data_IF_446177516160
#
_entry.id   IF_446177516160
#
_cell.length_a   1.000
_cell.length_b   1.000
_cell.length_c   1.000
_cell.angle_alpha   90.00
_cell.angle_beta   90.00
_cell.angle_gamma   90.00
#
_symmetry.space_group_name_H-M   'P 1'
#
loop_
_entity.id
_entity.type
_entity.pdbx_description
1 polymer ?
#
# COMPACT_ATOMS: atom_id res chain seq x y z
N UNK A 1 13.24 -6.92 29.48
CA UNK A 1 13.07 -8.27 28.67
C UNK A 1 12.65 -9.31 29.11
N UNK A 2 11.21 -9.35 29.13
CA UNK A 2 10.32 -10.96 29.37
C UNK A 2 10.63 -11.73 27.89
N UNK A 3 11.34 -13.24 28.35
CA UNK A 3 11.45 -14.29 27.85
C UNK A 3 10.34 -14.65 26.93
N UNK A 4 9.40 -14.92 27.52
CA UNK A 4 7.63 -15.06 27.14
C UNK A 4 7.68 -13.85 26.11
N UNK A 5 7.82 -12.83 26.05
CA UNK A 5 7.20 -11.79 25.21
C UNK A 5 8.17 -11.69 23.86
N UNK A 6 9.31 -12.24 23.94
CA UNK A 6 10.54 -12.54 23.19
C UNK A 6 10.34 -13.80 22.41
N UNK A 7 9.62 -14.61 22.69
CA UNK A 7 9.55 -16.39 21.46
C UNK A 7 7.89 -15.48 21.16
N UNK A 8 7.15 -15.02 21.40
CA UNK A 8 5.63 -14.45 20.64
C UNK A 8 6.19 -13.72 19.85
N UNK A 9 6.98 -12.83 20.08
CA UNK A 9 7.74 -11.89 19.04
C UNK A 9 8.40 -12.72 17.46
N UNK A 10 8.77 -13.62 18.19
CA UNK A 10 9.99 -14.37 17.13
C UNK A 10 8.38 -15.66 16.41
N UNK A 11 8.11 -16.01 16.93
CA UNK A 11 6.93 -16.88 16.49
C UNK A 11 5.99 -15.84 15.32
N UNK A 12 5.67 -14.58 15.88
CA UNK A 12 5.26 -14.10 15.11
C UNK A 12 5.65 -13.23 14.00
N UNK A 13 6.74 -13.07 13.73
CA UNK A 13 7.68 -12.88 12.72
C UNK A 13 8.65 -13.98 12.18
N UNK A 14 8.37 -14.72 12.70
CA UNK A 14 8.35 -16.41 11.22
C UNK A 14 7.63 -16.65 11.17
N UNK A 15 6.07 -16.49 11.20
CA UNK A 15 4.91 -16.47 10.62
C UNK A 15 4.61 -15.56 9.83
N UNK A 16 4.82 -14.24 10.05
CA UNK A 16 4.51 -13.73 8.67
C UNK A 16 5.19 -13.33 7.81
N UNK A 17 6.85 -13.92 7.87
CA UNK A 17 7.34 -13.73 6.42
C UNK A 17 7.20 -15.50 6.08
N UNK A 18 6.99 -16.53 6.66
CA UNK A 18 6.43 -17.62 5.94
C UNK A 18 5.04 -17.33 5.04
N UNK A 19 4.20 -16.59 5.48
CA UNK A 19 3.08 -16.06 4.97
C UNK A 19 3.01 -15.27 3.86
N UNK A 20 3.95 -14.39 3.55
CA UNK A 20 4.34 -13.31 2.90
C UNK A 20 5.85 -13.62 2.07
N UNK A 21 5.67 -14.83 1.01
CA UNK A 21 7.34 -14.79 0.63
C UNK A 21 7.69 -13.98 -0.47
N UNK A 22 6.81 -12.87 -0.75
CA UNK A 22 7.43 -11.84 -1.38
C UNK A 22 7.85 -10.25 -0.79
N UNK A 23 7.80 -10.82 0.94
CA UNK A 23 8.14 -9.63 1.82
C UNK A 23 9.93 -9.78 2.01
N UNK A 24 10.24 -8.82 1.83
CA UNK A 24 12.09 -8.88 1.64
C UNK A 24 12.82 -7.78 2.03
N UNK A 25 14.01 -7.77 2.25
CA UNK A 25 14.70 -6.57 2.61
C UNK A 25 15.42 -6.67 4.03
N UNK A 26 16.66 -6.09 4.33
CA UNK A 26 17.37 -5.26 5.20
C UNK A 26 15.98 -5.79 6.60
N UNK A 27 14.83 -4.86 6.88
CA UNK A 27 14.35 -4.69 7.94
C UNK A 27 13.52 -6.58 7.90
N UNK A 28 13.06 -6.96 7.29
CA UNK A 28 12.85 -8.64 7.50
C UNK A 28 13.88 -9.29 7.76
N UNK A 29 15.09 -9.50 6.92
CA UNK A 29 16.18 -9.85 7.44
C UNK A 29 16.26 -9.46 8.49
N UNK A 30 16.71 -8.61 9.07
CA UNK A 30 17.22 -8.30 10.64
C UNK A 30 15.85 -8.82 11.24
N UNK A 31 15.08 -8.20 11.42
CA UNK A 31 13.60 -9.21 12.39
C UNK A 31 13.77 -10.76 12.55
N UNK A 32 14.12 -11.15 11.13
CA UNK A 32 14.49 -12.84 11.06
C UNK A 32 15.54 -13.72 11.97
N UNK A 33 16.65 -12.43 12.06
CA UNK A 33 17.25 -13.11 12.23
C UNK A 33 17.87 -12.72 13.87
N UNK A 34 17.21 -11.87 14.90
CA UNK A 34 16.44 -11.66 16.21
C UNK A 34 15.81 -12.70 16.59
N UNK A 35 14.48 -12.92 15.74
CA UNK A 35 13.32 -14.13 15.91
C UNK A 35 14.76 -15.32 16.15
N UNK A 36 15.70 -15.82 14.99
CA UNK A 36 16.37 -16.92 15.14
C UNK A 36 17.88 -17.10 16.13
N UNK A 37 17.69 -15.70 16.78
CA UNK A 37 19.12 -15.52 17.97
C UNK A 37 17.85 -16.07 19.30
N UNK A 38 16.39 -15.65 19.22
CA UNK A 38 15.81 -16.28 20.58
C UNK A 38 15.12 -18.02 20.21
N UNK A 39 14.94 -18.59 19.71
CA UNK A 39 15.22 -19.92 18.93
C UNK A 39 16.17 -20.34 19.78
N UNK A 40 17.45 -19.82 19.04
CA UNK A 40 18.90 -20.44 19.19
C UNK A 40 18.72 -20.29 20.28
N UNK A 41 18.40 -19.75 21.82
CA UNK A 41 18.83 -19.33 23.09
C UNK A 41 17.90 -21.04 23.38
N UNK A 42 16.39 -20.69 23.34
CA UNK A 42 15.50 -22.42 23.30
C UNK A 42 15.82 -23.21 23.30
N UNK A 43 16.44 -23.23 22.14
CA UNK A 43 17.02 -24.53 21.59
C UNK A 43 18.00 -25.05 22.51
N UNK A 44 18.69 -24.53 23.41
CA UNK A 44 19.80 -24.97 24.60
C UNK A 44 19.11 -25.87 25.35
N UNK A 45 17.26 -25.47 25.86
CA UNK A 45 16.92 -26.48 26.38
C UNK A 45 15.58 -26.74 26.38
N UNK A 46 15.45 -26.77 25.20
CA UNK A 46 14.04 -27.01 23.93
C UNK A 46 14.46 -27.79 22.76
N UNK A 47 14.53 -29.05 22.48
CA UNK A 47 15.36 -29.22 21.24
C UNK A 47 14.20 -29.00 19.87
N UNK A 48 12.95 -29.38 20.46
CA UNK A 48 11.96 -28.75 19.43
C UNK A 48 11.74 -26.79 19.11
N UNK A 49 12.43 -26.21 19.69
CA UNK A 49 13.19 -24.58 19.17
C UNK A 49 14.37 -24.96 18.00
N UNK A 50 14.95 -26.12 17.99
CA UNK A 50 15.89 -26.32 17.08
C UNK A 50 15.14 -26.35 15.58
N UNK A 51 14.00 -26.95 15.64
CA UNK A 51 13.61 -26.47 14.24
C UNK A 51 12.99 -25.37 13.77
N UNK A 52 12.65 -24.95 14.90
CA UNK A 52 12.33 -23.17 13.78
C UNK A 52 13.42 -22.43 13.89
N UNK A 53 14.86 -22.67 14.16
CA UNK A 53 15.78 -22.24 13.97
C UNK A 53 16.16 -22.42 12.26
N UNK A 54 16.10 -23.61 11.99
CA UNK A 54 15.78 -24.66 10.54
C UNK A 54 15.02 -23.66 9.62
N UNK A 55 13.88 -23.57 9.96
CA UNK A 55 13.03 -23.18 9.24
C UNK A 55 12.94 -21.28 9.09
N UNK A 56 13.77 -20.88 9.68
CA UNK A 56 14.22 -19.61 9.68
C UNK A 56 14.80 -19.00 8.92
N UNK A 57 16.22 -19.87 9.17
CA UNK A 57 17.44 -20.36 8.04
C UNK A 57 16.52 -20.20 6.49
N UNK A 58 15.92 -20.96 6.43
CA UNK A 58 15.28 -21.29 4.94
C UNK A 58 14.67 -20.23 4.38
N UNK A 59 13.60 -19.47 5.29
CA UNK A 59 13.31 -18.32 5.09
C UNK A 59 14.05 -16.84 4.52
N UNK A 60 15.24 -17.22 5.24
CA UNK A 60 16.24 -15.70 5.03
C UNK A 60 17.15 -16.19 3.75
N UNK A 61 17.45 -17.74 3.76
CA UNK A 61 18.15 -17.72 2.12
C UNK A 61 16.63 -17.50 0.99
N UNK A 62 16.16 -17.46 1.26
CA UNK A 62 14.72 -17.44 0.19
C UNK A 62 14.44 -15.69 -0.02
N UNK A 63 15.08 -15.01 1.21
CA UNK A 63 14.74 -13.48 0.83
C UNK A 63 14.65 -12.94 -0.29
N UNK A 64 14.26 -12.24 -1.08
CA UNK A 64 14.45 -11.80 -2.38
C UNK A 64 15.40 -10.50 -2.14
N UNK A 65 15.93 -10.62 -3.06
CA UNK A 65 17.27 -9.37 -3.21
C UNK A 65 17.19 -8.16 -3.30
N UNK A 66 15.95 -7.57 -3.73
CA UNK A 66 15.22 -6.75 -3.60
C UNK A 66 14.56 -6.41 -2.92
N UNK A 67 14.64 -5.11 -1.54
CA UNK A 67 14.16 -5.40 -0.31
C UNK A 67 13.49 -4.13 -0.21
N UNK A 68 12.88 -3.37 1.22
CA UNK A 68 12.07 -2.46 1.70
C UNK A 68 12.97 -1.41 1.57
N UNK A 69 12.66 -0.61 0.84
CA UNK A 69 13.65 0.72 0.76
C UNK A 69 12.71 2.02 2.00
N UNK A 70 13.44 2.73 2.84
CA UNK A 70 12.73 4.05 3.64
C UNK A 70 12.20 5.08 2.66
N UNK A 71 11.11 5.47 2.98
CA UNK A 71 10.55 6.55 2.42
C UNK A 71 10.50 7.89 2.89
N UNK A 72 11.19 8.80 2.29
CA UNK A 72 11.44 10.26 2.51
C UNK A 72 10.21 10.55 3.70
N UNK A 73 10.57 10.94 4.84
CA UNK A 73 9.34 11.92 5.92
C UNK A 73 9.72 13.20 5.69
N UNK A 74 10.50 13.39 5.43
CA UNK A 74 10.95 15.05 4.81
C UNK A 74 9.88 15.69 4.33
N UNK A 75 9.00 16.66 4.56
CA UNK A 75 7.90 17.14 3.46
C UNK A 75 8.17 17.87 2.16
N UNK A 76 9.64 17.91 2.04
CA UNK A 76 10.05 18.20 0.79
C UNK A 76 10.50 17.27 -0.33
N UNK A 77 9.81 16.11 0.39
CA UNK A 77 9.86 14.82 -0.72
C UNK A 77 8.80 14.78 -0.80
N UNK A 78 7.72 15.51 -0.91
CA UNK A 78 6.08 14.81 -1.22
C UNK A 78 5.98 16.40 -2.02
N UNK A 79 4.77 15.94 -2.77
CA UNK A 79 3.98 17.59 -3.47
C UNK A 79 2.60 17.42 -3.51
N UNK A 80 2.11 18.45 -3.02
CA UNK A 80 0.86 18.61 -2.24
C UNK A 80 -0.04 18.09 -3.58
N UNK A 81 -1.25 17.65 -2.94
CA UNK A 81 -1.96 17.01 -4.23
C UNK A 81 -3.88 17.59 -3.69
N UNK A 82 -4.22 18.72 -5.01
CA UNK A 82 -5.38 19.43 -4.77
C UNK A 82 -6.43 18.78 -5.74
N UNK A 83 -7.68 18.58 -5.65
CA UNK A 83 -8.64 18.53 -5.95
C UNK A 83 -8.74 16.60 -6.79
N UNK A 84 -9.92 16.63 -7.69
CA UNK A 84 -10.11 15.21 -8.07
C UNK A 84 -8.84 15.11 -8.84
N UNK A 85 -8.62 13.56 -8.81
CA UNK A 85 -7.36 12.88 -9.56
C UNK A 85 -7.65 12.75 -11.29
N UNK A 86 -8.90 11.99 -11.38
CA UNK A 86 -9.00 11.93 -12.56
C UNK A 86 -8.89 13.28 -13.38
N UNK A 87 -9.75 14.48 -12.77
CA UNK A 87 -9.65 15.96 -13.52
C UNK A 87 -8.22 16.21 -13.40
N UNK A 88 -7.18 15.95 -12.61
CA UNK A 88 -6.00 15.65 -12.41
C UNK A 88 -4.93 15.56 -13.85
N UNK A 89 -5.28 14.34 -13.90
CA UNK A 89 -4.65 13.21 -15.28
C UNK A 89 -4.90 14.05 -16.23
N UNK A 90 -6.80 14.56 -16.63
CA UNK A 90 -7.14 15.22 -17.68
C UNK A 90 -6.28 16.35 -18.04
N UNK A 91 -5.84 17.29 -17.04
CA UNK A 91 -5.46 18.55 -16.99
C UNK A 91 -4.07 18.65 -18.07
N UNK A 92 -3.90 19.64 -19.44
CA UNK A 92 -2.89 20.26 -19.89
C UNK A 92 -1.79 20.47 -19.46
N UNK A 93 -0.35 20.47 -19.85
CA UNK A 93 0.52 20.57 -19.04
C UNK A 93 0.65 21.92 -17.84
N UNK A 94 0.48 23.18 -18.85
CA UNK A 94 0.52 24.46 -18.31
C UNK A 94 -0.85 24.73 -16.81
N UNK A 95 -1.77 23.74 -16.98
CA UNK A 95 -3.40 24.38 -15.97
C UNK A 95 -2.60 23.40 -14.87
N UNK A 96 -1.85 22.18 -15.32
CA UNK A 96 -1.46 20.84 -14.30
C UNK A 96 -0.30 21.61 -13.41
N UNK A 97 0.58 22.50 -14.32
CA UNK A 97 1.63 22.86 -13.72
C UNK A 97 1.30 24.42 -12.45
N UNK A 98 0.35 25.07 -12.99
CA UNK A 98 -0.43 26.17 -11.89
C UNK A 98 -1.21 25.68 -11.08
N UNK A 99 -2.06 24.74 -11.16
CA UNK A 99 -2.85 24.20 -10.33
C UNK A 99 -1.53 23.13 -9.45
N UNK A 100 -0.53 22.79 -9.72
CA UNK A 100 0.53 22.35 -8.38
C UNK A 100 0.99 23.53 -7.82
N UNK A 101 1.18 24.73 -8.31
CA UNK A 101 1.91 25.36 -7.97
C UNK A 101 0.92 25.86 -6.91
N UNK A 102 -0.22 26.31 -7.24
CA UNK A 102 -1.55 26.62 -5.67
C UNK A 102 -1.39 25.74 -4.64
N UNK A 103 -1.36 24.40 -5.01
CA UNK A 103 -1.78 23.46 -4.26
C UNK A 103 0.04 23.26 -3.34
N UNK A 104 0.78 23.65 -3.51
CA UNK A 104 2.04 23.52 -2.87
C UNK A 104 2.13 24.72 -2.30
N UNK A 105 1.64 25.93 -2.52
CA UNK A 105 1.62 26.91 -1.65
C UNK A 105 0.41 26.51 -0.52
N UNK A 106 -0.41 25.87 -0.71
CA UNK A 106 -1.64 25.92 0.41
C UNK A 106 -1.15 24.77 1.22
N UNK A 107 -0.42 23.65 0.45
CA UNK A 107 0.56 23.28 1.61
C UNK A 107 1.14 23.63 2.98
N UNK A 108 2.46 24.41 2.02
CA UNK A 108 3.14 24.45 2.88
C UNK A 108 3.41 25.34 3.98
N UNK A 109 4.40 24.70 5.24
CA UNK A 109 4.23 24.71 6.88
C UNK A 109 3.03 23.84 7.27
N UNK A 110 1.85 23.53 6.43
CA UNK A 110 0.88 22.22 7.36
C UNK A 110 0.86 21.09 7.29
N UNK A 111 2.13 20.66 7.12
CA UNK A 111 3.06 19.89 7.33
C UNK A 111 4.39 19.99 8.23
N UNK A 112 4.63 18.90 9.14
CA UNK A 112 5.66 19.38 9.88
C UNK A 112 6.85 18.26 10.15
N UNK A 113 7.90 17.99 9.70
CA UNK A 113 8.36 16.66 9.99
C UNK A 113 9.30 17.01 11.21
N UNK A 114 9.63 16.19 12.08
CA UNK A 114 10.79 16.48 13.75
C UNK A 114 10.69 15.14 13.93
N UNK A 115 11.98 14.45 14.30
CA UNK A 115 12.56 13.25 15.21
C UNK A 115 11.64 11.83 14.13
N UNK A 116 11.72 11.97 12.54
CA UNK A 116 11.48 11.10 11.61
C UNK A 116 9.71 10.58 11.91
N UNK A 117 9.22 11.95 12.87
CA UNK A 117 7.54 11.71 12.58
C UNK A 117 7.43 13.08 11.62
N UNK A 118 6.55 12.88 10.14
CA UNK A 118 5.95 14.03 9.17
C UNK A 118 4.78 13.75 9.97
N UNK A 119 3.82 14.57 10.83
CA UNK A 119 2.75 15.41 11.37
C UNK A 119 2.06 16.34 10.11
N UNK A 120 0.85 15.87 9.95
CA UNK A 120 0.00 16.94 9.58
C UNK A 120 -1.02 17.17 10.40
N UNK A 121 -1.47 18.88 10.80
CA UNK A 121 -2.65 19.62 11.20
C UNK A 121 -4.02 18.84 10.77
N UNK A 122 -5.20 19.63 11.67
CA UNK A 122 -6.32 18.92 11.36
C UNK A 122 -6.39 19.90 9.52
N UNK A 123 -7.16 18.91 8.53
CA UNK A 123 -7.39 19.32 7.15
C UNK A 123 -6.56 19.92 6.62
N UNK A 124 -5.33 19.36 7.01
CA UNK A 124 -4.13 19.54 6.08
C UNK A 124 -4.13 19.10 4.85
N UNK A 125 -3.68 19.97 3.96
CA UNK A 125 -3.59 19.17 2.44
C UNK A 125 -3.38 18.18 2.06
N UNK A 126 -3.53 16.97 1.11
CA UNK A 126 -3.08 15.67 0.58
C UNK A 126 -1.74 16.04 0.22
N UNK A 127 -0.29 15.07 0.55
CA UNK A 127 0.92 14.97 0.00
C UNK A 127 0.48 13.58 -0.89
N UNK A 128 1.23 13.92 -1.84
CA UNK A 128 1.56 12.41 -2.93
C UNK A 128 2.89 12.31 -2.86
N UNK A 129 3.38 11.41 -2.76
CA UNK A 129 4.43 10.84 -3.40
C UNK A 129 5.13 11.35 -4.40
N UNK A 130 6.42 11.84 -4.79
CA UNK A 130 6.85 12.55 -5.84
C UNK A 130 7.13 11.24 -7.15
N UNK A 131 7.25 9.99 -6.55
CA UNK A 131 6.87 8.68 -7.55
C UNK A 131 5.91 7.96 -7.60
N UNK A 132 5.23 8.03 -9.11
CA UNK A 132 3.92 6.81 -9.15
C UNK A 132 4.91 5.14 -9.12
N UNK A 133 3.99 4.78 -8.20
CA UNK A 133 4.26 3.13 -8.47
C UNK A 133 3.15 2.38 -9.16
N UNK A 134 3.18 1.33 -10.03
CA UNK A 134 2.65 0.27 -10.07
C UNK A 134 2.33 -1.13 -9.26
N UNK A 135 2.96 -1.78 -8.87
CA UNK A 135 3.00 -2.84 -8.01
C UNK A 135 3.91 -2.71 -7.17
N UNK A 136 3.38 -2.67 -5.73
CA UNK A 136 4.09 -2.26 -4.34
C UNK A 136 4.05 -2.95 -3.27
N UNK A 137 4.85 -2.64 -2.27
CA UNK A 137 4.56 -3.14 -0.73
C UNK A 137 4.87 -1.87 -0.51
N UNK A 138 4.01 -1.93 0.76
CA UNK A 138 4.08 -0.56 1.56
C UNK A 138 3.66 -0.74 3.13
N UNK A 139 4.88 -0.54 4.13
CA UNK A 139 4.66 -0.78 5.82
C UNK A 139 4.77 0.86 5.81
N UNK A 140 3.83 0.97 6.93
CA UNK A 140 4.20 2.44 7.80
C UNK A 140 3.59 2.46 8.98
N UNK A 141 3.86 3.25 9.95
CA UNK A 141 2.96 4.06 11.09
C UNK A 141 2.56 4.78 11.02
N UNK A 142 0.91 5.18 12.01
CA UNK A 142 0.61 5.98 11.53
C UNK A 142 -0.13 6.16 12.66
N UNK A 143 -0.77 7.75 13.02
CA UNK A 143 -1.62 7.89 14.36
C UNK A 143 -2.13 8.96 13.97
N UNK A 144 -3.61 8.60 14.53
CA UNK A 144 -4.50 9.80 14.90
C UNK A 144 -6.09 9.65 15.74
N UNK A 145 -6.47 10.44 16.29
CA UNK A 145 -7.47 10.83 17.26
C UNK A 145 -8.82 10.60 15.98
N UNK A 146 -8.78 10.95 15.18
CA UNK A 146 -9.96 11.20 13.91
C UNK A 146 -9.77 9.78 13.17
N UNK A 147 -9.77 10.36 11.33
CA UNK A 147 -10.12 9.69 10.31
C UNK A 147 -9.20 10.92 10.18
N UNK A 148 -8.28 9.99 9.10
CA UNK A 148 -7.66 10.35 7.74
C UNK A 148 -7.48 9.71 6.60
N UNK A 149 -6.57 9.27 5.38
CA UNK A 149 -6.39 8.46 4.59
C UNK A 149 -4.93 8.18 4.08
N UNK A 150 -4.66 6.93 3.52
CA UNK A 150 -3.81 6.50 2.98
C UNK A 150 -4.18 6.24 1.24
N UNK A 151 -3.95 7.33 0.52
CA UNK A 151 -4.05 6.91 -1.10
C UNK A 151 -3.11 5.66 -1.49
N UNK A 152 -3.65 5.18 -2.16
CA UNK A 152 -2.86 4.21 -2.80
C UNK A 152 -3.04 4.31 -4.52
N UNK A 153 -2.02 4.36 -5.38
CA UNK A 153 -2.18 5.17 -7.14
C UNK A 153 -3.03 5.81 -6.83
N UNK A 154 -3.18 6.91 -6.31
CA UNK A 154 -3.85 8.31 -5.85
C UNK A 154 -5.07 7.74 -5.91
N UNK A 155 -5.74 6.90 -6.17
CA UNK A 155 -7.11 6.14 -5.48
C UNK A 155 -7.33 4.60 -5.99
N UNK A 156 -7.48 4.31 -5.16
CA UNK A 156 -9.00 4.45 -3.50
C UNK A 156 -8.05 5.27 -2.17
N UNK A 157 -8.36 5.40 -1.31
CA UNK A 157 -7.38 5.64 -0.16
C UNK A 157 -8.30 4.39 0.72
N UNK A 158 -7.28 4.28 1.62
CA UNK A 158 -7.37 3.28 2.60
C UNK A 158 -7.91 4.23 3.95
N UNK A 159 -9.19 4.02 4.48
CA UNK A 159 -9.34 4.89 6.10
C UNK A 159 -8.01 4.51 7.00
N UNK A 160 -7.66 5.54 7.52
CA UNK A 160 -7.11 5.52 8.54
C UNK A 160 -7.94 6.04 9.75
N UNK A 161 -7.93 5.55 11.26
CA UNK A 161 -8.95 5.98 12.10
C UNK A 161 -10.37 5.74 11.69
N UNK A 162 -11.04 5.86 13.11
CA UNK A 162 -12.39 5.78 12.69
C UNK A 162 -12.85 4.21 12.88
N UNK A 163 -13.95 3.62 12.29
CA UNK A 163 -14.56 2.64 12.44
C UNK A 163 -14.06 1.68 11.17
N UNK A 164 -13.97 2.38 10.45
CA UNK A 164 -13.64 1.86 9.15
C UNK A 164 -11.90 1.80 8.56
N UNK A 165 -10.92 2.00 10.03
CA UNK A 165 -9.44 1.74 9.34
C UNK A 165 -9.08 0.36 9.10
N UNK A 166 -8.51 0.78 7.81
CA UNK A 166 -7.91 -0.30 7.19
C UNK A 166 -8.79 -0.76 6.05
N UNK A 167 -10.07 -0.35 5.69
CA UNK A 167 -11.27 -0.42 4.79
C UNK A 167 -10.59 0.81 3.70
N UNK A 168 -11.12 0.04 2.14
CA UNK A 168 -10.73 0.90 1.35
C UNK A 168 -12.13 1.78 1.21
N UNK A 169 -11.69 3.31 1.63
CA UNK A 169 -12.81 4.03 1.05
C UNK A 169 -13.67 4.48 -0.08
N UNK A 170 -14.73 3.95 0.61
CA UNK A 170 -15.94 4.30 -1.43
C UNK A 170 -15.95 3.41 -1.85
N UNK A 171 -15.05 1.73 -1.76
CA UNK A 171 -15.29 0.78 -2.55
C UNK A 171 -16.26 0.11 -1.96
N UNK A 172 -17.13 -0.03 -3.27
CA UNK A 172 -18.42 -0.54 -2.58
C UNK A 172 -18.87 -2.05 -3.76
N UNK A 173 -18.31 -2.52 -4.40
CA UNK A 173 -19.20 -3.64 -5.37
C UNK A 173 -18.25 -4.72 -4.40
N UNK A 174 -17.04 -4.70 -4.32
CA UNK A 174 -16.07 -5.70 -3.49
C UNK A 174 -15.89 -5.81 -2.15
N UNK A 175 -15.82 -7.06 -1.42
CA UNK A 175 -15.61 -6.98 0.01
C UNK A 175 -14.57 -6.61 0.65
N UNK A 176 -15.15 -5.47 1.40
CA UNK A 176 -14.35 -4.15 2.04
C UNK A 176 -14.48 -4.17 3.40
N UNK A 177 -13.87 -5.14 4.21
CA UNK A 177 -14.46 -5.35 5.75
C UNK A 177 -13.62 -5.09 6.66
N UNK A 178 -13.36 -3.79 7.54
CA UNK A 178 -12.30 -3.71 8.29
C UNK A 178 -12.93 -3.98 9.57
N UNK A 179 -12.29 -4.68 10.48
CA UNK A 179 -12.50 -5.14 11.38
C UNK A 179 -12.40 -4.08 12.83
N UNK A 180 -12.78 -3.41 13.27
CA UNK A 180 -13.12 -2.52 14.54
C UNK A 180 -11.97 -2.76 15.48
N UNK A 181 -11.40 -3.78 15.87
CA UNK A 181 -11.04 -4.36 16.71
C UNK A 181 -9.41 -4.02 16.12
N UNK A 182 -9.18 -3.59 14.79
CA UNK A 182 -8.06 -3.26 13.67
C UNK A 182 -7.52 -2.10 14.62
N UNK A 183 -8.03 -1.16 14.98
CA UNK A 183 -8.10 0.44 14.95
C UNK A 183 -7.51 0.54 16.64
N UNK A 184 -6.41 0.93 16.60
CA UNK A 184 -5.87 1.66 18.11
C UNK A 184 -5.67 3.45 18.44
N UNK A 185 -7.09 3.87 18.18
CA UNK A 185 -7.25 4.98 18.27
C UNK A 185 -6.38 6.14 19.71
N UNK A 186 -4.99 7.02 18.79
CA UNK A 186 -4.61 8.11 19.13
C UNK A 186 -3.12 7.36 19.67
N UNK A 187 -3.03 6.00 19.09
CA UNK A 187 -2.35 4.79 19.61
C UNK A 187 -1.02 4.55 17.95
N UNK A 188 0.31 4.63 17.91
CA UNK A 188 0.37 4.11 16.78
C UNK A 188 -0.04 2.59 16.22
N UNK A 189 -0.46 2.93 14.95
CA UNK A 189 -0.82 1.47 14.37
C UNK A 189 0.41 1.10 13.10
N UNK A 190 0.35 -0.02 12.95
CA UNK A 190 1.02 -0.66 11.95
C UNK A 190 0.57 -1.00 10.64
N UNK A 191 0.66 -0.63 9.37
CA UNK A 191 -0.38 -1.01 8.43
C UNK A 191 1.06 -1.67 7.15
N UNK A 192 0.68 -2.98 7.16
CA UNK A 192 0.74 -3.48 5.63
C UNK A 192 0.52 -3.21 4.58
N UNK A 193 0.53 -2.59 3.44
CA UNK A 193 -0.32 -2.55 2.13
C UNK A 193 0.46 -3.48 1.02
N UNK A 194 -0.33 -4.53 0.36
CA UNK A 194 0.42 -5.05 -0.75
C UNK A 194 -0.78 -5.03 -1.86
N UNK A 195 -0.16 -4.51 -3.11
CA UNK A 195 -0.76 -3.24 -4.30
C UNK A 195 -0.34 -4.49 -5.24
N UNK A 196 -0.51 -5.71 -6.11
CA UNK A 196 -0.38 -5.81 -7.36
C UNK A 196 -1.44 -6.28 -8.37
N UNK A 197 -1.49 -5.63 -9.26
CA UNK A 197 -2.34 -5.55 -10.44
C UNK A 197 -3.68 -4.55 -9.75
N UNK A 198 -4.60 -5.19 -10.37
CA UNK A 198 -5.72 -4.43 -9.26
C UNK A 198 -6.44 -4.58 -8.33
N UNK A 199 -5.77 -5.33 -7.12
CA UNK A 199 -5.41 -6.19 -6.02
C UNK A 199 -4.91 -5.59 -5.10
N UNK A 200 -5.70 -5.37 -3.79
CA UNK A 200 -4.68 -4.90 -2.54
C UNK A 200 -5.13 -6.23 -1.28
N UNK A 201 -4.20 -5.85 -0.85
CA UNK A 201 -4.47 -6.38 0.68
C UNK A 201 -3.93 -5.94 1.72
N UNK A 202 -4.47 -5.71 2.65
CA UNK A 202 -4.70 -4.50 4.01
C UNK A 202 -4.10 -5.29 5.05
N UNK A 203 -3.06 -5.25 5.71
CA UNK A 203 -3.16 -5.70 7.41
C UNK A 203 -2.71 -4.76 8.02
N UNK A 204 -3.67 -4.18 9.26
CA UNK A 204 -3.57 -3.55 9.89
C UNK A 204 -3.56 -4.32 11.46
N UNK A 205 -2.36 -3.73 12.22
CA UNK A 205 -1.90 -4.46 13.75
C UNK A 205 -1.84 -5.85 13.57
N UNK A 206 -1.76 -6.33 12.38
CA UNK A 206 -1.51 -7.79 12.24
C UNK A 206 -3.31 -8.82 11.90
N UNK A 207 -4.30 -7.93 11.53
CA UNK A 207 -5.55 -7.99 11.10
C UNK A 207 -5.57 -8.06 9.92
N UNK A 208 -5.81 -8.93 9.03
CA UNK A 208 -6.37 -8.52 7.72
C UNK A 208 -7.73 -7.74 7.38
N UNK A 209 -7.72 -6.71 6.63
CA UNK A 209 -8.73 -6.13 6.66
C UNK A 209 -9.02 -5.64 5.27
N UNK A 210 -8.31 -5.96 4.50
CA UNK A 210 -8.71 -6.47 3.05
C UNK A 210 -7.70 -7.49 2.57
N UNK A 211 -8.44 -8.53 2.23
CA UNK A 211 -8.13 -9.38 1.43
C UNK A 211 -8.17 -9.20 -0.19
N UNK A 212 -7.29 -9.30 -0.65
CA UNK A 212 -7.37 -9.26 -2.41
C UNK A 212 -8.29 -8.78 -3.16
N UNK A 213 -8.85 -7.42 -2.64
CA UNK A 213 -10.04 -6.68 -2.74
C UNK A 213 -9.81 -6.14 -3.85
N UNK A 214 -10.85 -5.82 -5.08
CA UNK A 214 -10.35 -5.18 -6.24
C UNK A 214 -9.82 -3.36 -6.39
N UNK A 215 -9.51 -3.23 -6.59
CA UNK A 215 -9.66 -1.72 -6.18
C UNK A 215 -10.74 -1.25 -7.30
N UNK A 216 -11.14 0.27 -6.66
CA UNK A 216 -12.17 0.76 -7.70
C UNK A 216 -11.82 2.35 -7.68
N UNK A 217 -12.08 3.08 -9.20
CA UNK A 217 -11.58 4.45 -9.05
C UNK A 217 -13.11 5.39 -8.51
N UNK A 218 -13.13 5.13 -7.33
CA UNK A 218 -13.99 5.35 -6.34
C UNK A 218 -14.86 6.86 -6.49
N UNK A 219 -13.64 7.88 -7.54
CA UNK A 219 -14.50 9.45 -7.41
C UNK A 219 -14.66 9.26 -8.94
N UNK A 220 -14.88 8.13 -9.88
CA UNK A 220 -15.75 7.73 -11.08
C UNK A 220 -15.32 6.41 -11.51
N UNK A 221 -16.72 5.97 -11.56
CA UNK A 221 -16.59 4.33 -11.51
C UNK A 221 -16.83 4.22 -13.02
N UNK A 222 -17.07 5.18 -13.86
CA UNK A 222 -17.12 4.96 -15.53
C UNK A 222 -16.21 4.55 -16.15
N UNK A 223 -14.24 5.25 -15.06
CA UNK A 223 -13.23 4.99 -15.25
C UNK A 223 -12.39 3.76 -14.44
N UNK A 224 -11.66 3.28 -15.58
CA UNK A 224 -11.19 2.24 -14.53
C UNK A 224 -10.09 2.53 -13.61
N UNK A 225 -9.93 1.62 -12.38
CA UNK A 225 -8.90 1.96 -11.76
C UNK A 225 -7.21 2.20 -12.09
N UNK A 226 -6.47 2.80 -11.66
CA UNK A 226 -5.74 3.42 -12.11
C UNK A 226 -4.16 2.36 -11.89
N UNK A 227 -3.50 2.05 -13.36
CA UNK A 227 -2.61 0.96 -13.21
C UNK A 227 -1.15 1.35 -12.69
N UNK A 228 -1.10 2.36 -12.13
CA UNK A 228 0.04 3.09 -11.66
C UNK A 228 -0.15 4.72 -10.76
N UNK A 229 0.08 4.77 -9.86
CA UNK A 229 0.04 6.66 -9.06
C UNK A 229 0.73 6.75 -7.84
N UNK A 230 0.25 7.86 -7.22
CA UNK A 230 1.00 8.16 -5.99
C UNK A 230 0.70 7.52 -5.11
N UNK A 231 1.51 7.48 -4.21
CA UNK A 231 1.20 7.13 -2.63
C UNK A 231 0.51 8.46 -1.86
N UNK A 232 -0.51 8.28 -1.58
CA UNK A 232 -1.06 9.91 -0.87
C UNK A 232 -1.08 9.68 0.67
N UNK A 233 -0.76 10.46 1.36
CA UNK A 233 -1.02 10.92 2.82
C UNK A 233 -1.90 12.14 2.78
N UNK A 234 -3.14 11.83 2.88
CA UNK A 234 -4.11 12.53 3.44
C UNK A 234 -4.85 12.96 4.67
N UNK A 235 -4.72 14.28 4.98
CA UNK A 235 -4.82 14.95 6.08
C UNK A 235 -6.50 14.56 6.23
N UNK A 236 -7.01 14.64 7.77
CA UNK A 236 -7.87 14.62 8.17
C UNK A 236 -8.90 15.29 9.45
N UNK A 237 -9.84 14.55 9.98
CA UNK A 237 -10.74 15.67 11.06
C UNK A 237 -9.89 15.47 12.35
N UNK A 238 -8.57 15.06 12.35
CA UNK A 238 -7.59 14.96 13.70
C UNK A 238 -6.33 15.25 13.02
N UNK A 239 -5.84 15.71 13.90
CA UNK A 239 -3.86 15.27 13.53
C UNK A 239 -3.86 13.83 12.83
N UNK A 240 -2.92 13.92 12.11
CA UNK A 240 -2.53 12.77 11.71
C UNK A 240 -1.07 12.94 11.61
N UNK A 241 -0.28 11.17 11.88
CA UNK A 241 1.41 11.64 11.96
C UNK A 241 2.14 9.80 11.39
N UNK A 242 2.80 9.88 10.79
CA UNK A 242 3.59 9.23 9.88
C UNK A 242 4.72 8.86 10.12
N UNK A 243 5.33 8.02 10.57
CA UNK A 243 6.44 7.18 10.78
C UNK A 243 6.89 6.20 10.08
N UNK A 244 7.99 5.64 10.25
CA UNK A 244 8.82 4.10 10.02
C UNK A 244 7.78 3.74 8.66
N UNK A 245 8.09 4.29 7.41
CA UNK A 245 7.83 4.29 6.02
C UNK A 245 8.87 3.38 5.48
N UNK A 246 8.43 2.44 4.52
CA UNK A 246 9.04 2.05 3.46
C UNK A 246 8.31 1.17 2.65
N UNK A 247 8.69 1.40 1.39
CA UNK A 247 8.10 0.82 0.33
C UNK A 247 9.29 -0.04 -0.62
N UNK A 248 8.59 -1.50 -1.02
CA UNK A 248 9.19 -2.29 -1.77
C UNK A 248 8.82 -2.23 -3.06
N UNK A 249 9.08 -1.79 -3.82
CA UNK A 249 8.49 -2.14 -5.42
C UNK A 249 8.62 -3.45 -5.83
N UNK A 250 7.70 -4.03 -6.54
CA UNK A 250 7.56 -5.40 -7.21
C UNK A 250 7.54 -5.36 -8.56
N UNK A 251 7.91 -6.85 -8.87
CA UNK A 251 7.81 -6.37 -10.40
C UNK A 251 6.40 -6.01 -11.50
N UNK A 252 6.23 -5.68 -11.98
CA UNK A 252 5.41 -4.89 -13.30
C UNK A 252 4.47 -6.15 -13.44
N UNK A 253 3.02 -6.00 -13.61
CA UNK A 253 2.72 -6.95 -14.50
C UNK A 253 2.89 -7.02 -15.78
N UNK A 254 3.18 -8.42 -16.12
CA UNK A 254 3.21 -8.46 -17.59
C UNK A 254 2.31 -8.14 -18.29
N UNK A 255 2.43 -7.50 -19.74
CA UNK A 255 1.16 -7.13 -20.24
C UNK A 255 1.01 -8.20 -21.46
N UNK A 256 0.27 -7.97 -22.37
CA UNK A 256 0.09 -8.52 -23.95
C UNK A 256 0.57 -7.14 -24.93
N UNK A 257 1.78 -7.82 -25.71
CA UNK A 257 1.99 -6.40 -26.83
C UNK A 257 1.89 -7.43 -28.12
N UNK A 258 1.62 -6.44 -29.10
CA UNK A 258 1.74 -6.77 -30.09
C UNK A 258 2.49 -6.96 -30.96
N UNK A 259 3.21 -8.09 -31.96
CA UNK A 259 4.27 -8.38 -32.59
C UNK A 259 4.17 -7.67 -33.30
N UNK A 260 5.84 -6.90 -33.99
CA UNK A 260 6.17 -5.98 -34.86
C UNK A 260 5.33 -6.16 -36.33
N UNK A 261 5.02 -7.28 -36.77
CA UNK A 261 4.25 -6.98 -38.15
C UNK A 261 2.50 -6.94 -37.58
N UNK A 262 1.90 -7.12 -36.38
CA UNK A 262 0.78 -6.84 -36.03
C UNK A 262 0.65 -5.72 -36.28
N UNK A 263 1.41 -4.36 -35.13
CA UNK A 263 1.76 -3.25 -34.93
C UNK A 263 2.11 -2.52 -36.61
N UNK A 264 2.49 -3.45 -37.10
CA UNK A 264 2.80 -2.60 -38.48
C UNK A 264 1.57 -2.64 -39.31
N UNK A 265 0.54 -3.46 -39.13
CA UNK A 265 -0.25 -3.46 -39.75
C UNK A 265 -1.80 -2.93 -39.54
N UNK A 266 -1.16 -1.88 -38.42
CA UNK A 266 -2.16 -1.03 -38.03
C UNK A 266 -3.27 -1.69 -36.69
N UNK A 267 -2.95 -2.74 -36.01
CA UNK A 267 -3.36 -3.42 -34.75
C UNK A 267 -3.20 -2.37 -33.22
N UNK A 268 -4.33 -2.35 -33.10
CA UNK A 268 -4.19 -1.97 -31.53
C UNK A 268 -4.85 -2.95 -30.13
N UNK A 269 -3.89 -2.86 -29.06
CA UNK A 269 -4.16 -3.41 -28.29
C UNK A 269 -5.19 -3.02 -27.60
N UNK A 270 -6.33 -3.62 -27.37
CA UNK A 270 -7.40 -2.54 -26.93
C UNK A 270 -8.06 -3.52 -25.31
N UNK A 271 -7.51 -4.65 -24.82
CA UNK A 271 -6.64 -4.94 -23.33
C UNK A 271 -5.95 -5.63 -23.23
N UNK A 272 -4.80 -5.45 -22.79
CA UNK A 272 -3.48 -5.68 -22.01
C UNK A 272 -3.33 -6.74 -21.17
N UNK A 273 -4.36 -7.38 -20.89
CA UNK A 273 -4.68 -8.31 -19.63
C UNK A 273 -4.71 -7.81 -18.13
N UNK A 274 -4.42 -6.34 -18.11
CA UNK A 274 -4.16 -6.18 -16.72
C UNK A 274 -4.78 -5.03 -16.13
N UNK A 275 -5.34 -4.33 -17.52
CA UNK A 275 -6.20 -2.88 -17.27
C UNK A 275 -7.70 -2.97 -17.80
N UNK A 276 -8.82 -2.33 -17.42
CA UNK A 276 -9.85 -1.78 -18.41
C UNK A 276 -9.50 -0.15 -18.84
N UNK A 277 -7.87 0.34 -18.67
CA UNK A 277 -7.56 1.86 -18.62
C UNK A 277 -8.34 2.20 -20.31
N UNK A 278 -8.07 1.42 -21.33
CA UNK A 278 -8.87 1.98 -22.59
C UNK A 278 -10.35 1.64 -22.65
N UNK A 279 -10.97 1.17 -21.66
CA UNK A 279 -12.02 0.81 -22.06
C UNK A 279 -12.76 2.05 -21.22
N UNK A 280 -14.30 2.43 -21.25
CA UNK A 280 -14.85 3.45 -21.08
C UNK A 280 -17.01 2.74 -20.67
N UNK A 281 -17.31 3.54 -19.80
CA UNK A 281 -18.54 3.06 -19.47
C UNK A 281 -18.72 2.43 -17.88
N UNK A 282 -19.40 1.37 -17.99
CA UNK A 282 -19.50 0.76 -16.49
C UNK A 282 -18.72 -0.42 -16.45
N UNK A 283 -17.25 0.07 -16.68
CA UNK A 283 -16.11 -0.61 -16.55
C UNK A 283 -15.82 -1.91 -14.69
N UNK A 284 -16.41 -1.06 -13.77
CA UNK A 284 -16.67 -1.38 -12.61
C UNK A 284 -16.78 -2.85 -12.15
N UNK A 285 -17.65 -3.48 -13.41
CA UNK A 285 -18.49 -4.64 -12.89
C UNK A 285 -17.32 -5.84 -13.68
N UNK A 286 -16.47 -5.00 -14.85
CA UNK A 286 -15.05 -5.96 -15.77
C UNK A 286 -14.11 -5.35 -14.95
N UNK A 287 -13.88 -6.61 -14.84
CA UNK A 287 -12.12 -7.03 -13.47
C UNK A 287 -11.38 -7.98 -14.44
N UNK A 288 -10.18 -7.44 -14.82
CA UNK A 288 -9.06 -8.34 -15.21
C UNK A 288 -8.46 -9.10 -13.94
N UNK A 289 -8.69 -10.49 -14.75
CA UNK A 289 -8.34 -11.95 -14.00
C UNK A 289 -7.81 -12.67 -14.67
N UNK A 290 -6.14 -13.04 -14.44
CA UNK A 290 -5.32 -13.52 -15.03
C UNK A 290 -5.52 -13.91 -16.79
N UNK A 291 -5.35 -12.46 -16.92
CA UNK A 291 -4.98 -12.11 -18.40
C UNK A 291 -6.58 -12.08 -19.17
N UNK A 292 -7.47 -12.04 -18.66
CA UNK A 292 -8.66 -12.12 -19.30
C UNK A 292 -9.80 -11.31 -18.32
N UNK A 293 -10.78 -10.73 -19.17
CA UNK A 293 -12.31 -9.69 -18.62
C UNK A 293 -13.04 -10.33 -17.49
N UNK A 294 -12.95 -10.54 -16.77
CA UNK A 294 -14.35 -10.98 -15.85
C UNK A 294 -15.38 -10.56 -15.72
N UNK A 295 -16.65 -10.73 -15.55
CA UNK A 295 -18.04 -9.80 -15.27
C UNK A 295 -18.09 -10.66 -13.69
N UNK A 296 -18.48 -9.40 -12.62
CA UNK A 296 -18.61 -9.22 -11.78
C UNK A 296 -19.67 -9.50 -11.61
N UNK A 297 -21.10 -10.69 -11.13
CA UNK A 297 -22.55 -10.28 -10.97
C UNK A 297 -22.77 -9.40 -10.24
N UNK A 298 -23.76 -8.38 -10.38
CA UNK A 298 -23.91 -7.92 -9.62
C UNK A 298 -25.14 -7.60 -9.17
N UNK A 299 -25.29 -7.71 -7.91
CA UNK A 299 -26.73 -8.42 -7.00
C UNK A 299 -27.42 -7.02 -6.07
#
# INVERSE_FOLDING_TARGET
>A
DNPATAETAALAVKTAAAKNPDMGGEIVASALKKAQEVYAELAKSDADAGYAVDEIKGLLAKLPAEGFVPASLAPEAWKAVAGDPNARRAMKPKALAKAQQEADAAAAGTWNAADGVLTGATGTPTLGSAKEYENFCLIVEWKTDGEAGLGIRSIPQIALGGRNAGALTGNMLHENTAPAAANRPGEWNTMEVRVVNDRVTVVLNGITTCNNVILENTCNREIPAYTEGQILLVGGTAPVSFREMYVRELPPTPRFELSPEEAAEGFEVLFDGTSMHKWTGNTTNYVPVDGTIYVTAQY
#
